data_IF_556309366448
#
_entry.id   IF_556309366448
#
_cell.length_a   1.000
_cell.length_b   1.000
_cell.length_c   1.000
_cell.angle_alpha   90.00
_cell.angle_beta   90.00
_cell.angle_gamma   90.00
#
_symmetry.space_group_name_H-M   'P 1'
#
loop_
_entity.id
_entity.type
_entity.pdbx_description
1 polymer ?
#
# COMPACT_ATOMS: atom_id res chain seq x y z
N UNK A 1 -23.93 -3.34 -16.63
CA UNK A 1 -22.43 -2.80 -15.50
C UNK A 1 -21.58 -1.82 -17.06
N UNK A 2 -21.74 -0.65 -16.35
CA UNK A 2 -21.05 0.51 -17.37
C UNK A 2 -19.05 0.46 -17.08
N UNK A 3 -18.61 0.32 -18.33
CA UNK A 3 -17.02 0.27 -18.09
C UNK A 3 -16.55 0.66 -16.28
N UNK A 4 -17.21 1.78 -15.84
CA UNK A 4 -16.85 1.96 -14.57
C UNK A 4 -16.99 1.41 -13.53
N UNK A 5 -18.14 0.55 -14.00
CA UNK A 5 -18.69 -0.36 -12.55
C UNK A 5 -17.28 -1.23 -12.53
N UNK A 6 -17.06 -2.15 -13.88
CA UNK A 6 -16.14 -3.12 -13.41
C UNK A 6 -14.90 -2.63 -12.95
N UNK A 7 -14.30 -1.51 -13.40
CA UNK A 7 -13.33 -0.64 -12.71
C UNK A 7 -13.06 -0.60 -11.20
N UNK A 8 -14.53 -0.18 -10.64
CA UNK A 8 -14.63 0.14 -9.13
C UNK A 8 -14.48 -1.13 -8.14
N UNK A 9 -15.04 -2.10 -8.66
CA UNK A 9 -15.02 -3.55 -8.23
C UNK A 9 -13.54 -4.01 -8.46
N UNK A 10 -12.83 -3.81 -9.37
CA UNK A 10 -11.57 -4.27 -9.31
C UNK A 10 -10.73 -3.29 -8.43
N UNK A 11 -11.19 -1.70 -8.22
CA UNK A 11 -10.40 -1.23 -7.57
C UNK A 11 -10.31 -1.54 -5.35
N UNK A 12 -11.70 -2.05 -5.20
CA UNK A 12 -12.29 -2.02 -4.10
C UNK A 12 -11.56 -3.84 -4.04
N UNK A 13 -11.52 -4.61 -4.96
CA UNK A 13 -10.74 -6.11 -4.65
C UNK A 13 -9.58 -5.50 -4.04
N UNK A 14 -9.02 -4.77 -5.25
CA UNK A 14 -6.90 -4.34 -4.74
C UNK A 14 -7.15 -3.71 -3.54
N UNK A 15 -7.67 -2.83 -3.22
CA UNK A 15 -7.73 -2.21 -1.58
C UNK A 15 -7.62 -3.10 -0.58
N UNK A 16 -8.56 -3.60 -1.03
CA UNK A 16 -9.10 -4.77 -0.06
C UNK A 16 -7.79 -5.85 0.50
N UNK A 17 -7.21 -6.63 -0.78
CA UNK A 17 -5.70 -6.84 -1.07
C UNK A 17 -4.69 -6.31 -0.22
N UNK A 18 -4.35 -5.24 -0.82
CA UNK A 18 -3.49 -4.03 0.21
C UNK A 18 -3.92 -3.82 1.53
N UNK A 19 -5.35 -3.79 2.08
CA UNK A 19 -5.58 -3.60 3.23
C UNK A 19 -5.20 -5.07 4.07
N UNK A 20 -4.94 -6.58 3.59
CA UNK A 20 -4.99 -7.68 4.14
C UNK A 20 -3.33 -7.71 4.44
N UNK A 21 -2.63 -7.09 3.36
CA UNK A 21 -1.19 -7.12 3.49
C UNK A 21 -0.84 -5.82 4.48
N UNK A 22 -1.15 -4.77 4.54
CA UNK A 22 -0.84 -3.79 4.95
C UNK A 22 -0.99 -3.96 7.01
N UNK A 23 -2.07 -4.73 7.05
CA UNK A 23 -2.20 -5.92 8.48
C UNK A 23 -0.96 -7.05 8.15
N UNK A 24 -0.60 -7.26 7.62
CA UNK A 24 0.47 -8.30 7.43
C UNK A 24 1.86 -7.83 8.20
N UNK A 25 1.85 -6.62 7.47
CA UNK A 25 2.96 -5.65 7.51
C UNK A 25 3.24 -5.08 9.32
N UNK A 26 2.13 -4.55 9.60
CA UNK A 26 2.03 -4.19 10.77
C UNK A 26 2.04 -5.22 12.64
N UNK A 27 1.59 -6.30 11.77
CA UNK A 27 1.87 -7.84 12.46
C UNK A 27 3.14 -8.12 12.66
N UNK A 28 3.68 -8.05 11.52
CA UNK A 28 5.45 -9.04 11.20
C UNK A 28 6.27 -8.12 11.79
N UNK A 29 6.39 -6.77 11.50
CA UNK A 29 6.88 -5.71 12.31
C UNK A 29 6.64 -6.07 13.81
N UNK A 30 5.43 -5.75 14.68
CA UNK A 30 5.17 -5.85 15.94
C UNK A 30 5.94 -7.22 16.19
N UNK A 31 5.49 -8.28 15.91
CA UNK A 31 6.51 -9.68 15.76
C UNK A 31 8.16 -9.92 16.31
N UNK A 32 8.38 -8.60 15.27
CA UNK A 32 10.03 -8.22 15.44
C UNK A 32 10.43 -7.31 16.42
N UNK A 33 9.38 -6.41 16.97
CA UNK A 33 9.74 -5.32 18.01
C UNK A 33 9.88 -6.33 19.45
N UNK A 34 9.10 -7.28 19.29
CA UNK A 34 9.14 -8.62 20.44
C UNK A 34 10.27 -8.95 20.56
N UNK A 35 11.12 -8.96 19.94
CA UNK A 35 12.36 -9.71 19.09
C UNK A 35 11.80 -11.66 19.26
N UNK A 36 10.71 -11.89 18.19
CA UNK A 36 10.01 -13.45 18.03
C UNK A 36 10.49 -13.58 16.86
N UNK A 37 11.09 -13.08 15.89
CA UNK A 37 11.30 -13.73 14.09
C UNK A 37 12.82 -13.35 14.42
N UNK A 38 13.38 -13.33 13.42
CA UNK A 38 14.39 -13.18 12.80
C UNK A 38 14.75 -11.93 12.27
N UNK A 39 15.23 -11.06 12.15
CA UNK A 39 15.78 -9.85 11.36
C UNK A 39 15.84 -10.30 9.84
N UNK A 40 16.83 -10.88 9.37
CA UNK A 40 17.24 -10.85 8.10
C UNK A 40 16.25 -11.75 7.44
N UNK A 41 15.75 -12.83 7.85
CA UNK A 41 14.68 -13.43 6.71
C UNK A 41 12.83 -12.73 6.58
N UNK A 42 13.14 -12.12 7.63
CA UNK A 42 11.83 -10.83 7.42
C UNK A 42 11.87 -9.86 6.62
N UNK A 43 12.87 -9.50 6.69
CA UNK A 43 13.39 -8.01 5.78
C UNK A 43 13.15 -8.25 4.29
N UNK A 44 13.55 -9.62 4.04
CA UNK A 44 13.70 -10.24 2.59
C UNK A 44 12.07 -10.52 2.45
N UNK A 45 11.37 -11.08 2.82
CA UNK A 45 9.99 -11.53 2.86
C UNK A 45 9.44 -10.02 2.63
N UNK A 46 9.18 -9.09 3.36
CA UNK A 46 8.70 -7.82 3.59
C UNK A 46 9.09 -6.77 2.70
N UNK A 47 10.51 -7.25 1.95
CA UNK A 47 11.15 -6.09 0.80
C UNK A 47 10.06 -6.37 -0.44
N UNK A 48 10.17 -8.23 -0.80
CA UNK A 48 9.53 -8.57 -1.53
C UNK A 48 7.95 -8.30 -1.25
N UNK A 49 7.03 -8.28 -0.67
CA UNK A 49 5.70 -7.29 -0.39
C UNK A 49 5.85 -5.95 -0.54
N UNK A 50 6.55 -5.43 -0.24
CA UNK A 50 6.95 -4.23 -0.56
C UNK A 50 6.99 -3.44 -2.07
N UNK A 51 7.91 -4.18 -2.72
CA UNK A 51 7.73 -4.10 -4.34
C UNK A 51 5.93 -4.62 -4.91
N UNK A 52 5.42 -5.64 -4.29
CA UNK A 52 4.49 -5.90 -5.32
C UNK A 52 3.10 -4.88 -4.61
N UNK A 53 3.23 -4.91 -3.58
CA UNK A 53 2.53 -2.92 -3.10
C UNK A 53 2.16 -1.88 -4.01
N UNK A 54 4.00 -1.76 -4.08
CA UNK A 54 4.09 -0.77 -4.86
C UNK A 54 3.52 -1.00 -6.64
N UNK A 55 3.72 -1.96 -6.87
CA UNK A 55 3.36 -2.42 -8.34
C UNK A 55 1.81 -2.39 -8.43
N UNK A 56 1.30 -2.84 -7.56
CA UNK A 56 -0.23 -2.77 -7.19
C UNK A 56 -0.93 -1.37 -7.27
N UNK A 57 -0.18 -0.44 -6.38
CA UNK A 57 -0.92 0.61 -6.34
C UNK A 57 -0.58 2.01 -7.60
N UNK A 58 0.58 1.22 -8.25
CA UNK A 58 0.42 2.05 -9.66
C UNK A 58 -0.19 2.08 -10.67
N UNK A 59 -0.28 0.31 -10.75
CA UNK A 59 -1.58 -0.06 -11.82
C UNK A 59 -2.51 0.52 -11.59
N UNK A 60 -3.18 0.65 -10.10
CA UNK A 60 -4.86 1.29 -10.10
C UNK A 60 -4.73 2.39 -10.35
N UNK A 61 -3.45 3.31 -10.03
CA UNK A 61 -3.46 4.48 -10.47
C UNK A 61 -3.29 5.07 -11.47
N UNK A 62 -2.90 4.31 -12.63
CA UNK A 62 -2.51 3.83 -14.12
C UNK A 62 -4.30 3.95 -14.73
N UNK A 63 -5.22 3.24 -13.90
CA UNK A 63 -6.13 2.09 -14.26
C UNK A 63 -6.78 3.32 -14.36
N UNK A 64 -7.32 4.31 -13.24
CA UNK A 64 -7.81 5.34 -12.77
C UNK A 64 -7.18 6.28 -13.52
N UNK A 65 -6.90 6.70 -14.47
CA UNK A 65 -6.16 7.56 -15.11
C UNK A 65 -6.72 7.59 -16.39
N UNK A 66 -6.30 6.47 -16.89
CA UNK A 66 -7.05 5.67 -18.40
C UNK A 66 -8.52 5.97 -18.54
N UNK A 67 -9.19 5.62 -17.49
CA UNK A 67 -10.77 6.47 -17.10
C UNK A 67 -11.15 7.47 -16.97
N UNK A 68 -10.36 8.36 -17.11
CA UNK A 68 -10.64 9.26 -16.51
C UNK A 68 -11.25 10.34 -15.65
N UNK A 69 -10.57 9.56 -14.56
CA UNK A 69 -11.12 9.92 -13.16
C UNK A 69 -10.15 10.26 -12.09
N UNK A 70 -9.70 11.67 -12.91
CA UNK A 70 -8.80 12.58 -12.53
C UNK A 70 -9.04 12.87 -10.87
N UNK A 71 -9.91 13.47 -10.03
CA UNK A 71 -9.92 13.33 -8.57
C UNK A 71 -9.94 12.44 -7.82
N UNK A 72 -10.13 10.97 -8.62
CA UNK A 72 -9.52 10.26 -7.08
C UNK A 72 -8.03 9.96 -7.90
N UNK A 73 -7.74 9.65 -8.98
CA UNK A 73 -6.54 9.96 -9.31
C UNK A 73 -5.42 10.82 -8.59
N UNK A 74 -5.95 11.93 -8.51
CA UNK A 74 -5.14 13.23 -7.75
C UNK A 74 -5.00 12.76 -5.86
N UNK A 75 -6.56 12.44 -5.60
CA UNK A 75 -5.99 12.33 -4.59
C UNK A 75 -5.39 10.72 -4.08
N UNK A 76 -5.40 9.40 -4.60
CA UNK A 76 -4.60 8.50 -4.44
C UNK A 76 -3.11 8.76 -5.23
N UNK A 77 -2.65 9.75 -5.80
CA UNK A 77 -1.44 9.62 -6.51
C UNK A 77 -0.52 10.13 -4.79
N UNK A 78 -0.80 10.84 -4.09
CA UNK A 78 0.38 11.35 -3.25
C UNK A 78 1.10 10.36 -2.17
N UNK A 79 -0.15 9.30 -2.09
CA UNK A 79 0.77 7.90 -1.19
C UNK A 79 1.73 7.02 -2.22
N UNK A 80 1.43 7.24 -3.48
CA UNK A 80 2.37 6.15 -4.38
C UNK A 80 3.43 6.85 -4.72
N UNK A 81 3.27 8.44 -4.57
CA UNK A 81 4.29 9.16 -5.18
C UNK A 81 5.54 9.10 -4.11
N UNK A 82 4.76 8.93 -2.60
CA UNK A 82 5.67 9.28 -1.47
C UNK A 82 6.54 8.12 -1.56
N UNK A 83 5.67 6.90 -1.59
CA UNK A 83 6.35 5.44 -1.82
C UNK A 83 7.27 5.02 -2.54
N UNK A 84 7.31 5.78 -3.74
CA UNK A 84 7.71 5.86 -5.00
C UNK A 84 9.43 6.41 -4.61
N UNK A 85 8.97 8.00 -4.16
CA UNK A 85 10.13 8.28 -3.75
C UNK A 85 10.92 7.63 -2.82
N UNK A 86 10.38 7.47 -1.75
CA UNK A 86 11.45 7.06 -0.67
C UNK A 86 11.64 5.63 -1.28
N UNK A 87 11.29 4.34 -1.99
CA UNK A 87 12.06 3.43 -2.53
C UNK A 87 13.25 4.09 -3.59
N UNK A 88 12.92 5.08 -4.08
CA UNK A 88 14.53 5.56 -4.95
C UNK A 88 15.29 6.22 -4.43
N UNK A 89 15.00 6.64 -2.98
CA UNK A 89 16.12 7.58 -2.55
C UNK A 89 16.53 6.28 -1.73
N UNK A 90 16.55 5.34 -1.49
CA UNK A 90 17.06 4.32 -0.70
C UNK A 90 18.28 3.94 -1.62
N UNK A 91 19.94 4.02 -1.36
CA UNK A 91 21.29 4.00 -1.60
C UNK A 91 21.11 2.60 -2.46
N UNK A 92 21.03 2.03 -3.31
CA UNK A 92 20.99 1.18 -4.32
C UNK A 92 21.97 -0.55 -3.96
N UNK A 93 22.69 -0.36 -3.18
CA UNK A 93 23.54 -0.91 -2.32
C UNK A 93 22.79 -2.26 -1.61
N UNK A 94 21.81 -2.39 -1.20
CA UNK A 94 20.81 -3.04 -0.83
C UNK A 94 19.84 -3.17 -1.49
N UNK A 95 19.22 -4.47 -1.27
CA UNK A 95 17.94 -5.16 -2.04
C UNK A 95 16.83 -5.23 -0.97
N UNK A 96 16.86 -3.65 -0.80
CA UNK A 96 15.30 -3.53 -0.24
C UNK A 96 15.08 -2.39 0.81
N UNK A 97 14.05 -1.87 0.77
CA UNK A 97 13.86 -1.10 2.08
C UNK A 97 14.09 -1.29 3.48
N UNK A 98 14.01 -2.57 3.63
CA UNK A 98 14.38 -2.94 5.34
C UNK A 98 16.02 -3.44 5.29
N UNK A 99 17.04 -3.09 5.64
CA UNK A 99 18.15 -3.28 5.91
C UNK A 99 17.99 -4.42 7.36
N UNK A 100 18.54 -5.10 7.49
CA UNK A 100 18.66 -5.67 8.78
C UNK A 100 19.95 -5.14 9.59
N UNK A 101 20.33 -4.47 9.59
CA UNK A 101 21.50 -3.72 10.66
C UNK A 101 20.76 -2.61 11.19
N UNK A 102 19.76 -1.83 10.30
CA UNK A 102 19.08 -0.50 10.63
C UNK A 102 17.93 -0.78 11.37
N UNK A 103 17.55 -2.06 11.23
CA UNK A 103 16.42 -2.38 11.92
C UNK A 103 16.09 -2.84 13.55
N UNK A 104 17.24 -3.20 14.19
CA UNK A 104 17.73 -3.77 15.69
C UNK A 104 17.45 -2.42 16.09
N UNK A 105 17.65 -1.00 15.53
CA UNK A 105 17.97 -0.14 16.20
C UNK A 105 16.44 0.43 16.28
N UNK A 106 15.80 0.30 17.91
CA UNK A 106 13.96 0.59 18.77
C UNK A 106 13.94 1.78 18.04
N UNK A 107 14.66 2.70 17.46
CA UNK A 107 14.03 3.91 17.05
C UNK A 107 13.44 4.06 15.88
N UNK A 108 14.18 3.19 14.51
CA UNK A 108 14.08 3.21 12.97
C UNK A 108 12.56 2.25 13.24
N UNK A 109 12.72 1.46 14.05
CA UNK A 109 11.76 0.32 14.20
C UNK A 109 10.26 0.66 14.28
N UNK A 110 10.24 1.74 15.41
CA UNK A 110 8.81 2.50 15.56
C UNK A 110 8.72 3.65 14.23
N UNK A 111 9.11 3.87 13.78
CA UNK A 111 9.08 4.90 12.54
C UNK A 111 8.35 4.23 11.28
N UNK A 112 8.90 2.63 11.02
CA UNK A 112 8.51 1.92 10.24
C UNK A 112 7.17 1.39 10.64
N UNK A 113 6.78 1.12 12.15
CA UNK A 113 5.68 0.79 12.21
C UNK A 113 4.64 1.67 11.71
N UNK A 114 5.07 2.96 12.09
CA UNK A 114 4.43 4.24 12.36
C UNK A 114 4.17 4.60 10.62
N UNK A 115 5.02 4.26 9.70
CA UNK A 115 4.76 4.46 8.47
C UNK A 115 3.90 3.47 7.88
N UNK A 116 3.67 1.89 8.35
CA UNK A 116 2.88 1.08 8.02
C UNK A 116 1.60 1.26 8.16
N UNK A 117 1.20 1.63 9.95
CA UNK A 117 -0.01 1.89 10.02
C UNK A 117 -0.39 3.12 9.00
N UNK A 118 0.16 4.06 9.17
CA UNK A 118 -0.74 5.51 8.68
C UNK A 118 -0.81 4.94 6.74
N UNK A 119 -0.28 3.88 5.95
CA UNK A 119 -0.39 3.02 4.94
C UNK A 119 -1.95 2.55 4.86
N UNK A 120 -2.05 1.47 6.04
CA UNK A 120 -3.30 0.77 6.76
C UNK A 120 -4.07 1.99 6.71
N UNK A 121 -4.00 3.25 7.23
CA UNK A 121 -5.17 4.48 7.53
C UNK A 121 -5.83 4.89 6.03
N UNK A 122 -4.72 4.97 5.10
CA UNK A 122 -5.17 5.30 3.89
C UNK A 122 -5.57 4.42 3.05
N UNK A 123 -5.36 3.04 3.16
CA UNK A 123 -5.92 1.80 2.55
C UNK A 123 -7.13 1.89 2.75
N UNK A 124 -7.42 1.82 4.07
CA UNK A 124 -8.84 2.11 4.79
C UNK A 124 -9.71 3.04 4.22
N UNK A 125 -9.74 4.33 4.27
CA UNK A 125 -9.74 5.26 4.25
C UNK A 125 -10.50 5.59 2.56
N UNK A 126 -9.42 4.80 1.25
CA UNK A 126 -9.65 4.84 -0.03
C UNK A 126 -10.95 3.52 -0.38
N UNK A 127 -10.81 2.58 0.72
CA UNK A 127 -11.69 1.46 0.26
C UNK A 127 -12.97 1.79 0.75
N UNK A 128 -13.26 2.83 2.20
CA UNK A 128 -14.18 3.12 1.99
C UNK A 128 -15.31 4.62 0.25
N UNK A 129 -14.43 5.40 0.16
CA UNK A 129 -14.15 5.96 -0.80
C UNK A 129 -14.74 5.08 -2.32
N UNK A 130 -14.29 4.15 -2.36
CA UNK A 130 -14.03 3.23 -4.02
C UNK A 130 -15.83 2.45 -3.50
N UNK A 131 -15.57 2.20 -2.18
CA UNK A 131 -17.25 1.62 -1.95
C UNK A 131 -18.32 2.88 -2.24
N UNK A 132 -18.46 3.87 -1.66
CA UNK A 132 -19.38 4.85 -2.22
C UNK A 132 -19.04 4.78 -3.88
N UNK A 133 -18.44 5.17 -4.23
CA UNK A 133 -17.92 5.31 -5.74
C UNK A 133 -18.58 4.50 -7.02
N UNK A 134 -18.53 2.83 -5.84
CA UNK A 134 -18.95 1.53 -6.57
C UNK A 134 -20.67 1.71 -6.77
N UNK A 135 -21.40 1.70 -5.52
CA UNK A 135 -22.64 1.71 -5.66
C UNK A 135 -22.96 3.14 -6.06
N UNK A 136 -22.10 4.66 -6.25
CA UNK A 136 -22.97 5.39 -6.88
C UNK A 136 -23.24 5.10 -8.47
N UNK A 137 -21.64 4.25 -9.22
CA UNK A 137 -22.02 3.81 -10.09
C UNK A 137 -23.10 2.65 -10.40
N UNK A 138 -23.00 2.12 -9.69
CA UNK A 138 -24.43 1.25 -9.76
C UNK A 138 -25.76 1.85 -9.19
N UNK A 139 -26.00 2.73 -9.16
CA UNK A 139 -27.25 3.16 -8.87
C UNK A 139 -27.17 4.25 -9.42
N UNK A 140 -26.48 4.54 -10.52
CA UNK A 140 -26.57 5.98 -11.49
C UNK A 140 -26.44 5.31 -13.01
N UNK A 141 -26.18 3.90 -12.79
CA UNK A 141 -26.19 2.76 -13.93
C UNK A 141 -27.29 2.21 -13.80
N UNK A 142 -28.91 2.50 -13.42
CA UNK A 142 -30.33 2.40 -13.93
C UNK A 142 -30.14 3.65 -14.83
#
# INVERSE_FOLDING_TARGET
MGPDGALFIFSLLDEGALLCLAVYFVITLSDLECDYLNARSCCDKLNYWVVIELVAHNVLAVLLLLCGHWILFLMYCPLGAWLTYKFLTKPSGDIGMFDPTEIHNQKHLKIYMRESLIRLGFHLIFFFIYLYWMIYSLVKGI
#
